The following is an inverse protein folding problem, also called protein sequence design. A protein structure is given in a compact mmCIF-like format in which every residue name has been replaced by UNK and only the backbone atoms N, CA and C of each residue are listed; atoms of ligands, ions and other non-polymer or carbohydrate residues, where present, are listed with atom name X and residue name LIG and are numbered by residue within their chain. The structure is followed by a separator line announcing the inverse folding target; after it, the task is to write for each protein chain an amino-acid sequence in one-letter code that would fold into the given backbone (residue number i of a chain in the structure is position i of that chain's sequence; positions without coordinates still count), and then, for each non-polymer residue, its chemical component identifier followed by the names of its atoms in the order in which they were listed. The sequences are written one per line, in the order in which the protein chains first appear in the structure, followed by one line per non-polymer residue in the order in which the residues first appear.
data_IF_303318102512
#
_entry.id   IF_303318102512
#
_cell.length_a   1.000
_cell.length_b   1.000
_cell.length_c   1.000
_cell.angle_alpha   90.00
_cell.angle_beta   90.00
_cell.angle_gamma   90.00
#
_symmetry.space_group_name_H-M   'P 1'
#
loop_
_entity.id
_entity.type
_entity.pdbx_description
1 polymer ?
#
# COMPACT_ATOMS: atom_id res chain seq x y z
N UNK A 1 -5.43 -5.61 -16.77
CA UNK A 1 -5.12 -4.93 -15.33
C UNK A 1 -5.58 -4.44 -14.18
N UNK A 2 -6.16 -4.79 -13.23
CA UNK A 2 -7.09 -3.07 -12.05
C UNK A 2 -5.73 -2.66 -11.49
N UNK A 3 -6.02 -2.37 -10.29
CA UNK A 3 -4.88 -1.39 -9.41
C UNK A 3 -5.28 -2.53 -8.57
N UNK A 4 -5.93 -3.72 -8.38
CA UNK A 4 -5.97 -4.45 -7.15
C UNK A 4 -4.85 -5.68 -7.84
N UNK A 5 -4.98 -6.25 -8.97
CA UNK A 5 -4.10 -7.49 -9.68
C UNK A 5 -2.66 -6.49 -9.74
N UNK A 6 -3.03 -5.57 -10.07
CA UNK A 6 -1.23 -4.86 -10.21
C UNK A 6 -0.84 -4.82 -8.58
N UNK A 7 -1.36 -4.25 -7.66
CA UNK A 7 -1.44 -4.47 -5.94
C UNK A 7 -0.58 -5.97 -5.91
N UNK A 8 -1.26 -6.88 -6.46
CA UNK A 8 -1.13 -8.35 -5.90
C UNK A 8 0.32 -8.91 -6.67
N UNK A 9 0.48 -8.43 -8.34
CA UNK A 9 1.65 -8.55 -8.87
C UNK A 9 2.93 -8.15 -8.38
N UNK A 10 2.98 -7.00 -7.82
CA UNK A 10 3.70 -6.21 -6.97
C UNK A 10 4.28 -6.75 -5.80
N UNK A 11 2.90 -7.42 -4.80
CA UNK A 11 3.59 -8.00 -3.26
C UNK A 11 3.83 -9.06 -3.89
N UNK A 12 3.64 -9.81 -4.35
CA UNK A 12 4.09 -11.41 -4.79
C UNK A 12 5.48 -11.25 -5.34
N UNK A 13 5.74 -10.25 -5.97
CA UNK A 13 7.21 -9.94 -6.34
C UNK A 13 8.11 -9.60 -5.50
N UNK A 14 7.73 -8.50 -4.17
CA UNK A 14 8.57 -8.17 -3.56
C UNK A 14 8.39 -9.52 -2.18
N UNK A 15 7.10 -10.50 -2.08
CA UNK A 15 7.58 -11.48 -1.30
C UNK A 15 8.44 -12.45 -1.29
N UNK A 16 9.20 -12.42 -2.93
CA UNK A 16 9.97 -13.49 -3.59
C UNK A 16 11.42 -12.86 -3.56
N UNK A 17 11.46 -11.70 -2.90
CA UNK A 17 12.78 -10.81 -2.59
C UNK A 17 13.42 -11.70 -1.54
N UNK A 18 14.90 -11.63 -1.45
CA UNK A 18 15.31 -12.01 0.15
C UNK A 18 14.85 -11.54 0.80
N UNK A 19 15.16 -11.57 2.15
CA UNK A 19 15.00 -11.27 3.08
C UNK A 19 13.01 -11.00 3.64
N UNK A 20 12.12 -11.01 2.44
CA UNK A 20 10.86 -10.49 2.94
C UNK A 20 9.85 -11.16 3.66
N UNK A 21 10.40 -12.29 4.42
CA UNK A 21 9.75 -12.63 5.75
C UNK A 21 10.35 -12.68 6.98
N UNK A 22 11.85 -12.38 6.69
CA UNK A 22 12.57 -12.16 8.22
C UNK A 22 13.41 -11.39 8.18
N UNK A 23 13.85 -10.65 7.10
CA UNK A 23 15.22 -9.51 7.65
C UNK A 23 15.08 -7.89 7.28
N UNK A 24 15.65 -7.42 7.26
CA UNK A 24 15.76 -6.39 7.02
C UNK A 24 16.69 -5.73 6.04
N UNK A 25 16.61 -4.39 5.30
CA UNK A 25 17.75 -4.16 4.35
C UNK A 25 18.52 -2.81 5.06
N UNK A 26 19.21 -2.97 5.33
CA UNK A 26 20.76 -2.24 5.63
C UNK A 26 22.15 -1.83 4.33
N UNK A 27 21.97 -0.33 4.25
CA UNK A 27 23.31 -0.39 3.76
C UNK A 27 24.45 -0.01 4.21
N UNK A 28 25.66 -0.69 3.36
CA UNK A 28 27.00 -0.74 4.13
C UNK A 28 28.01 0.14 3.05
N UNK A 29 28.88 0.43 4.32
CA UNK A 29 29.53 0.82 3.69
C UNK A 29 31.06 0.04 2.78
N UNK A 30 31.19 1.12 1.40
CA UNK A 30 31.72 0.56 0.30
C UNK A 30 33.63 0.20 1.26
N UNK A 31 34.68 -0.56 0.72
CA UNK A 31 35.76 -1.01 1.23
C UNK A 31 36.53 0.33 0.59
N UNK A 32 36.08 0.91 -0.33
CA UNK A 32 37.15 1.52 -1.74
C UNK A 32 36.77 2.68 -1.85
N UNK A 33 36.82 3.83 -2.31
CA UNK A 33 36.18 4.48 -2.52
C UNK A 33 35.91 4.64 -4.50
N UNK A 34 35.89 3.17 -4.85
CA UNK A 34 36.05 3.06 -6.08
C UNK A 34 34.77 2.06 -6.12
N UNK A 35 34.28 1.12 -5.00
CA UNK A 35 33.63 0.27 -4.96
C UNK A 35 31.85 1.07 -5.11
N UNK A 36 31.20 0.10 -5.45
CA UNK A 36 29.74 0.77 -5.04
C UNK A 36 28.87 -0.19 -3.60
N UNK A 37 27.76 1.18 -3.27
CA UNK A 37 27.45 1.06 -2.10
C UNK A 37 26.26 -0.11 -2.12
N UNK A 38 27.20 -1.57 -0.84
CA UNK A 38 26.42 -2.61 -0.73
C UNK A 38 24.82 -2.64 -0.33
N UNK A 39 23.94 -3.07 -0.46
CA UNK A 39 22.36 -3.20 0.13
C UNK A 39 23.19 -4.76 0.87
N UNK A 40 22.89 -5.17 2.23
CA UNK A 40 22.83 -6.64 2.95
C UNK A 40 21.19 -6.39 3.38
N UNK A 41 20.88 -7.73 3.50
CA UNK A 41 19.28 -8.59 3.73
C UNK A 41 19.83 -8.92 5.34
N UNK A 42 19.62 -8.77 6.48
CA UNK A 42 20.08 -8.58 7.76
C UNK A 42 18.89 -9.31 8.69
N UNK A 43 19.17 -10.89 9.25
CA UNK A 43 18.43 -11.00 9.95
C UNK A 43 18.61 -10.70 11.69
N UNK A 44 17.83 -11.38 12.61
CA UNK A 44 18.06 -10.81 13.93
C UNK A 44 19.34 -11.42 14.46
N UNK A 45 20.13 -12.34 13.80
CA UNK A 45 21.28 -12.78 14.48
C UNK A 45 22.61 -12.25 13.79
N UNK A 46 22.39 -10.75 13.16
CA UNK A 46 23.43 -9.90 12.16
C UNK A 46 23.71 -10.35 11.01
N UNK A 47 23.28 -11.80 11.00
CA UNK A 47 23.48 -12.76 9.61
C UNK A 47 23.52 -11.84 7.96
N UNK A 48 24.60 -11.59 7.47
CA UNK A 48 24.18 -10.39 6.01
C UNK A 48 24.38 -11.19 4.61
N UNK A 49 23.00 -11.21 4.10
CA UNK A 49 23.07 -11.49 2.72
C UNK A 49 23.23 -10.36 1.64
N UNK A 50 23.91 -10.40 0.76
CA UNK A 50 24.82 -9.09 0.32
C UNK A 50 23.18 -9.22 -0.99
N UNK A 51 22.59 -8.19 -1.30
CA UNK A 51 21.62 -8.04 -2.42
C UNK A 51 21.45 -7.07 -3.45
N UNK A 52 22.24 -6.20 -2.91
CA UNK A 52 22.13 -5.74 -4.80
C UNK A 52 23.79 -4.61 -4.11
N UNK A 53 24.21 -3.54 -4.94
CA UNK A 53 24.85 -2.24 -4.72
C UNK A 53 24.21 -0.88 -5.85
N UNK A 54 24.91 -0.10 -5.59
CA UNK A 54 24.50 0.64 -6.22
C UNK A 54 25.39 2.04 -6.01
N UNK A 55 25.52 2.55 -7.46
CA UNK A 55 25.86 4.06 -7.27
C UNK A 55 26.73 5.05 -6.64
N UNK A 56 25.20 5.14 -5.56
CA UNK A 56 25.55 6.46 -4.56
C UNK A 56 24.82 5.78 -3.47
N UNK A 57 25.27 6.18 -1.85
CA UNK A 57 24.58 5.78 -0.79
C UNK A 57 22.98 5.96 -0.77
N UNK A 58 22.78 7.05 -1.56
CA UNK A 58 21.31 7.42 -1.02
C UNK A 58 20.52 6.96 -1.92
N UNK A 59 20.52 6.43 -3.63
CA UNK A 59 20.15 4.85 -4.14
C UNK A 59 19.87 3.95 -3.36
N UNK A 60 21.19 3.34 -2.40
CA UNK A 60 20.99 2.51 -1.81
C UNK A 60 20.33 2.51 -0.55
N UNK A 61 19.90 3.68 0.19
CA UNK A 61 18.98 4.02 1.28
C UNK A 61 17.95 3.69 1.42
N UNK A 62 17.44 4.61 0.03
CA UNK A 62 15.92 4.62 -0.93
C UNK A 62 15.71 3.18 -0.91
N UNK A 63 16.60 2.25 -1.63
CA UNK A 63 15.88 0.91 -1.74
C UNK A 63 15.73 -0.05 -0.44
N UNK A 64 16.98 0.47 0.40
CA UNK A 64 16.04 -0.48 1.48
C UNK A 64 15.32 -0.17 2.52
N UNK A 65 14.86 1.62 2.18
CA UNK A 65 13.77 1.64 3.07
C UNK A 65 12.86 1.19 2.19
N UNK A 66 12.50 1.32 1.06
CA UNK A 66 11.12 0.90 0.10
C UNK A 66 11.28 -0.81 0.47
N UNK A 67 12.04 -1.51 0.35
CA UNK A 67 11.85 -2.75 0.62
C UNK A 67 11.31 -3.21 2.15
N UNK A 68 11.14 -2.51 3.43
CA UNK A 68 11.39 -2.94 4.30
C UNK A 68 9.49 -2.05 4.54
N UNK A 69 9.50 -0.88 4.09
CA UNK A 69 8.02 -0.27 3.88
C UNK A 69 6.95 -1.10 3.08
N UNK A 70 7.59 -1.66 1.99
CA UNK A 70 6.26 -1.92 0.89
C UNK A 70 5.32 -2.69 1.11
N UNK A 71 5.29 -3.92 1.92
CA UNK A 71 4.21 -4.42 2.51
C UNK A 71 3.34 -3.75 3.04
N UNK A 72 3.42 -2.42 4.19
CA UNK A 72 2.54 -1.60 4.60
C UNK A 72 2.03 -0.67 3.65
N UNK A 73 2.80 -0.65 2.78
CA UNK A 73 2.39 0.41 2.01
C UNK A 73 1.16 -0.10 1.12
N UNK A 74 1.32 -1.52 0.44
CA UNK A 74 0.35 -1.91 -0.03
C UNK A 74 -1.01 -2.46 0.61
N UNK A 75 -0.84 -2.55 1.77
CA UNK A 75 -1.77 -2.90 2.91
C UNK A 75 -2.64 -1.60 2.93
N UNK A 76 -1.75 -0.52 3.25
CA UNK A 76 -2.69 1.06 3.48
C UNK A 76 -3.78 1.29 2.01
N UNK A 77 -2.86 0.68 0.95
CA UNK A 77 -3.61 1.48 -0.26
C UNK A 77 -5.17 0.67 -0.21
N UNK A 78 -4.56 -0.91 -0.15
CA UNK A 78 -5.79 -1.93 -0.43
C UNK A 78 -6.70 -0.92 0.71
N UNK A 79 -6.75 -1.40 2.41
CA UNK A 79 -7.50 -0.41 2.89
C UNK A 79 -8.37 1.10 2.50
N UNK A 80 -7.40 1.74 1.59
CA UNK A 80 -8.00 2.75 1.30
C UNK A 80 -9.45 2.58 0.29
N UNK A 81 -8.93 1.49 -0.75
CA UNK A 81 -9.33 1.13 -1.48
C UNK A 81 -11.10 0.16 -0.92
N UNK A 82 -11.03 -0.37 -0.10
CA UNK A 82 -12.26 -0.53 0.37
C UNK A 82 -12.77 0.34 1.00
N UNK A 83 -12.35 1.33 1.91
CA UNK A 83 -13.38 1.89 2.61
C UNK A 83 -13.69 3.43 1.38
N UNK A 84 -12.79 3.51 0.70
CA UNK A 84 -13.74 3.94 -0.54
C UNK A 84 -15.10 3.56 -1.49
N UNK A 85 -14.67 2.29 -1.17
CA UNK A 85 -15.53 1.37 -1.93
C UNK A 85 -16.94 1.40 -1.23
N UNK A 86 -16.57 1.01 0.32
CA UNK A 86 -17.61 1.41 1.48
C UNK A 86 -18.67 2.33 1.29
N UNK A 87 -17.93 3.62 1.13
CA UNK A 87 -18.13 4.87 1.33
C UNK A 87 -19.14 4.92 0.15
N UNK A 88 -18.54 4.64 -1.06
CA UNK A 88 -19.63 4.71 -2.45
C UNK A 88 -21.23 4.12 -2.58
N UNK A 89 -20.58 3.01 -1.41
CA UNK A 89 -22.45 1.82 -1.33
C UNK A 89 -23.08 2.85 -0.52
N UNK A 90 -22.77 3.18 0.84
CA UNK A 90 -23.66 4.32 1.73
C UNK A 90 -23.84 5.63 1.24
N UNK A 91 -23.33 6.13 -0.14
CA UNK A 91 -23.46 7.39 -0.51
C UNK A 91 -24.99 7.08 -1.48
N UNK A 92 -24.29 5.68 -1.87
CA UNK A 92 -25.77 5.08 -3.14
C UNK A 92 -27.09 4.59 -2.07
N UNK A 93 -26.85 4.52 -0.54
CA UNK A 93 -28.03 3.87 0.29
C UNK A 93 -28.88 5.33 1.00
N UNK A 94 -27.99 6.06 1.43
CA UNK A 94 -28.48 7.58 1.76
C UNK A 94 -29.42 7.99 0.24
N UNK A 95 -28.82 7.84 -0.91
CA UNK A 95 -29.07 8.22 -1.70
C UNK A 95 -30.61 7.86 -2.00
N UNK A 96 -30.93 6.81 -2.10
CA UNK A 96 -32.33 6.49 -2.37
C UNK A 96 -32.89 6.35 -1.20
N UNK A 97 -32.69 6.24 0.28
CA UNK A 97 -33.22 6.27 1.54
C UNK A 97 -33.76 8.46 1.43
N UNK A 98 -33.28 9.17 1.08
CA UNK A 98 -33.53 10.53 0.78
C UNK A 98 -34.68 10.40 -0.34
N UNK A 99 -34.59 10.01 -1.64
CA UNK A 99 -35.57 9.91 -2.07
C UNK A 99 -37.21 9.59 -1.86
N UNK A 100 -36.83 8.58 -1.02
CA UNK A 100 -37.90 7.82 -0.53
C UNK A 100 -38.82 8.52 0.78
N UNK A 101 -37.77 9.21 1.20
CA UNK A 101 -38.47 10.49 2.30
C UNK A 101 -39.16 11.30 1.86
N UNK A 102 -38.29 11.99 0.47
CA UNK A 102 -39.14 12.88 -0.33
C UNK A 102 -39.99 12.79 -1.07
N UNK A 103 -40.31 11.28 -1.64
CA UNK A 103 -41.64 10.95 -1.93
C UNK A 103 -42.87 11.06 -1.01
N UNK A 104 -42.42 10.18 -0.01
CA UNK A 104 -43.85 10.18 1.59
C UNK A 104 -43.94 11.76 2.14
N UNK A 105 -42.82 12.87 1.67
CA UNK A 105 -43.13 14.22 2.12
C UNK A 105 -44.22 14.58 1.44
N UNK A 106 -44.10 14.27 0.18
CA UNK A 106 -45.00 14.93 -1.07
C UNK A 106 -46.14 14.34 -0.93
N UNK A 107 -46.46 13.07 -0.81
CA UNK A 107 -47.87 12.46 -0.43
C UNK A 107 -48.32 12.85 0.79
N UNK A 108 -47.49 13.42 1.91
CA UNK A 108 -48.25 13.64 3.24
C UNK A 108 -48.51 15.06 2.80
N UNK A 109 -47.27 16.10 2.18
CA UNK A 109 -48.24 17.48 2.02
C UNK A 109 -49.74 17.41 0.91
N UNK A 110 -49.58 16.70 -0.09
CA UNK A 110 -50.72 16.27 -1.06
C UNK A 110 -52.10 16.17 0.15
N UNK A 111 -51.64 15.12 0.83
CA UNK A 111 -52.99 14.78 1.93
C UNK A 111 -53.60 15.94 2.63
N UNK A 112 -52.71 16.73 3.32
CA UNK A 112 -52.89 17.70 4.13
C UNK A 112 -53.46 18.85 3.63
N UNK A 113 -53.18 18.82 2.36
CA UNK A 113 -53.76 19.90 1.29
C UNK A 113 -55.25 19.80 0.52
N UNK A 114 -56.18 18.43 1.01
CA UNK A 114 -56.82 18.20 0.33
C UNK A 114 -57.92 18.77 1.02
#
# INVERSE_FOLDING_TARGET
MDTEEFLDVMYQGWAKTVGAEDRFYVVGEPHTVEEWWPVYAVDKEDNRVKVATFLTEHDADWFASLHGAFPDLIRQVRTAMDEASNLDYRVDELTCRIAELEMEAAELERELNK
#
